data_IF_181006077918
#
_entry.id   IF_181006077918
#
_cell.length_a   1.000
_cell.length_b   1.000
_cell.length_c   1.000
_cell.angle_alpha   90.00
_cell.angle_beta   90.00
_cell.angle_gamma   90.00
#
_symmetry.space_group_name_H-M   'P 1'
#
loop_
_entity.id
_entity.type
_entity.pdbx_description
1 polymer ?
#
# COMPACT_ATOMS: atom_id res chain seq x y z
N UNK A 1 -6.64 1.13 11.20
CA UNK A 1 -6.75 2.89 10.80
C UNK A 1 -8.43 3.25 11.14
N UNK A 2 -9.30 2.22 10.91
CA UNK A 2 -10.78 2.89 11.67
C UNK A 2 -10.75 2.80 13.19
N UNK A 3 -10.50 2.05 13.74
CA UNK A 3 -10.49 2.10 15.23
C UNK A 3 -10.11 3.40 15.49
N UNK A 4 -8.63 3.72 14.82
CA UNK A 4 -7.86 5.12 15.55
C UNK A 4 -8.93 6.05 15.28
N UNK A 5 -9.23 6.37 14.02
CA UNK A 5 -10.26 7.81 13.77
C UNK A 5 -11.33 7.94 14.56
N UNK A 6 -11.78 7.06 15.74
CA UNK A 6 -12.31 6.54 16.75
C UNK A 6 -11.75 6.77 18.10
N UNK A 7 -10.77 7.07 18.41
CA UNK A 7 -9.80 6.83 19.50
C UNK A 7 -9.31 5.84 19.87
N UNK A 8 -9.23 4.50 18.97
CA UNK A 8 -9.40 3.60 19.86
C UNK A 8 -8.00 2.57 18.90
N UNK A 9 -7.12 2.07 19.67
CA UNK A 9 -5.60 1.25 19.38
C UNK A 9 -4.91 2.49 18.69
N UNK A 10 -4.72 3.63 18.85
CA UNK A 10 -3.66 4.58 18.72
C UNK A 10 -2.64 3.94 18.62
N UNK A 11 -1.91 3.56 19.32
CA UNK A 11 -0.95 3.04 19.40
C UNK A 11 -0.20 2.23 18.57
N UNK A 12 -1.36 1.30 18.01
CA UNK A 12 -1.19 -0.05 17.52
C UNK A 12 -1.48 0.73 15.62
N UNK A 13 -1.98 2.00 15.90
CA UNK A 13 -1.97 2.39 13.97
C UNK A 13 -0.94 3.30 14.01
N UNK A 14 -0.44 4.13 14.96
CA UNK A 14 1.21 4.57 15.01
C UNK A 14 1.94 3.43 14.56
N UNK A 15 1.91 2.53 14.96
CA UNK A 15 3.17 1.35 14.53
C UNK A 15 2.89 1.02 13.09
N UNK A 16 1.47 0.91 12.57
CA UNK A 16 1.03 0.10 11.25
C UNK A 16 1.12 1.45 10.32
N UNK A 17 1.21 2.73 10.53
CA UNK A 17 1.68 4.18 9.80
C UNK A 17 3.06 4.19 9.87
N UNK A 18 4.01 3.87 10.72
CA UNK A 18 5.31 3.56 10.61
C UNK A 18 5.95 2.04 9.37
N UNK A 19 5.07 1.08 9.49
CA UNK A 19 5.38 0.33 8.61
C UNK A 19 5.04 0.66 7.65
N UNK A 20 3.70 1.25 7.03
CA UNK A 20 3.29 2.00 6.18
C UNK A 20 4.22 2.68 5.00
N UNK A 21 4.71 3.76 5.94
CA UNK A 21 5.69 4.29 5.36
C UNK A 21 6.74 4.15 4.87
N UNK A 22 7.88 2.88 5.57
CA UNK A 22 8.52 1.77 5.05
C UNK A 22 8.29 1.32 3.92
N UNK A 23 7.25 0.69 3.82
CA UNK A 23 6.95 -0.08 2.70
C UNK A 23 6.42 1.12 1.70
N UNK A 24 6.41 2.41 1.99
CA UNK A 24 6.16 2.89 0.15
C UNK A 24 7.37 3.09 -0.19
N UNK A 25 8.43 3.13 0.44
CA UNK A 25 9.69 3.53 -0.05
C UNK A 25 10.40 2.24 -0.97
N UNK A 26 9.45 0.77 -0.32
CA UNK A 26 9.90 -0.32 -0.89
C UNK A 26 8.99 -0.16 -2.01
N UNK A 27 7.75 -0.12 -2.11
CA UNK A 27 7.07 -0.14 -3.35
C UNK A 27 7.56 0.89 -4.23
N UNK A 28 8.18 2.11 -4.22
CA UNK A 28 8.49 2.89 -5.05
C UNK A 28 9.94 2.67 -5.61
N UNK A 29 10.64 2.22 -5.09
CA UNK A 29 12.03 1.53 -5.51
C UNK A 29 11.66 0.87 -6.60
N UNK A 30 10.91 -0.94 -5.82
CA UNK A 30 10.90 -1.90 -7.04
C UNK A 30 9.48 -1.33 -8.10
N UNK A 31 8.90 -0.38 -8.21
CA UNK A 31 8.30 -0.02 -9.45
C UNK A 31 9.13 0.58 -10.16
N UNK A 32 9.66 2.34 -9.36
CA UNK A 32 11.38 2.49 -10.59
C UNK A 32 12.09 1.57 -11.09
N UNK A 33 12.72 0.34 -10.02
CA UNK A 33 13.40 -0.70 -10.87
C UNK A 33 12.69 -1.51 -11.99
N UNK A 34 11.90 -1.68 -12.05
CA UNK A 34 11.00 -2.21 -12.85
C UNK A 34 10.61 -1.28 -14.12
N UNK A 35 10.23 -0.50 -13.96
CA UNK A 35 10.19 0.57 -15.36
C UNK A 35 11.68 0.72 -15.81
N UNK A 36 12.58 0.82 -15.33
CA UNK A 36 13.96 0.81 -15.55
C UNK A 36 14.23 -0.16 -16.28
N UNK A 37 14.03 -1.39 -16.10
CA UNK A 37 14.69 -2.86 -16.32
C UNK A 37 13.46 -3.04 -17.81
N UNK A 38 12.32 -2.43 -18.00
CA UNK A 38 11.28 -2.40 -18.79
C UNK A 38 12.41 -1.52 -20.36
N UNK A 39 13.15 -0.70 -20.17
CA UNK A 39 13.48 -0.03 -21.13
C UNK A 39 14.90 -0.77 -21.78
N UNK A 40 15.12 -1.87 -21.23
CA UNK A 40 16.02 -2.75 -22.25
C UNK A 40 15.60 -3.80 -22.51
N UNK A 41 14.75 -4.15 -22.35
CA UNK A 41 14.30 -5.47 -23.82
C UNK A 41 12.87 -5.18 -24.39
N UNK A 42 12.98 -5.94 -25.22
CA UNK A 42 12.48 -5.96 -26.32
C UNK A 42 10.62 -5.48 -25.76
N UNK A 43 9.70 -4.95 -27.09
CA UNK A 43 8.75 -4.61 -26.88
C UNK A 43 7.71 -5.77 -26.38
N UNK A 44 7.79 -7.16 -27.51
CA UNK A 44 7.49 -8.43 -26.97
C UNK A 44 7.24 -9.13 -25.53
N UNK A 45 8.86 -8.56 -25.48
CA UNK A 45 8.97 -8.67 -23.43
C UNK A 45 8.00 -8.27 -22.11
N UNK A 46 8.20 -6.99 -22.93
CA UNK A 46 7.27 -5.96 -22.35
C UNK A 46 6.30 -6.61 -21.97
N UNK A 47 4.91 -6.71 -23.17
CA UNK A 47 3.72 -7.27 -23.39
C UNK A 47 3.73 -8.06 -22.25
N UNK A 48 4.58 -9.48 -22.50
CA UNK A 48 4.76 -11.18 -21.84
C UNK A 48 4.45 -10.30 -20.32
N UNK A 49 5.36 -10.04 -19.96
CA UNK A 49 5.34 -8.82 -18.59
C UNK A 49 4.18 -8.37 -18.07
N UNK A 50 3.80 -7.27 -19.08
CA UNK A 50 2.47 -6.74 -18.01
C UNK A 50 1.21 -7.37 -18.18
N UNK A 51 1.05 -8.37 -19.22
CA UNK A 51 0.40 -9.38 -18.90
C UNK A 51 0.37 -10.53 -17.88
N UNK A 52 1.74 -10.94 -17.50
CA UNK A 52 1.93 -11.85 -16.28
C UNK A 52 1.62 -10.79 -14.97
N UNK A 53 1.52 -9.26 -14.95
CA UNK A 53 1.53 -8.95 -14.16
C UNK A 53 0.53 -8.51 -13.78
N UNK A 54 -0.49 -8.55 -14.59
CA UNK A 54 -2.06 -8.35 -14.73
C UNK A 54 -2.71 -9.38 -14.11
N UNK A 55 -2.29 -10.41 -14.72
CA UNK A 55 -2.59 -12.44 -14.69
C UNK A 55 -2.79 -12.09 -13.12
N UNK A 56 -1.33 -12.03 -12.16
CA UNK A 56 -0.89 -11.74 -11.06
C UNK A 56 -1.85 -11.21 -9.85
N UNK A 57 -2.19 -9.68 -10.61
CA UNK A 57 -2.75 -8.44 -9.74
C UNK A 57 -4.52 -9.27 -9.45
N UNK A 58 -4.74 -10.03 -10.82
CA UNK A 58 -6.35 -10.64 -10.32
C UNK A 58 -6.05 -11.81 -9.52
N UNK A 59 -5.40 -12.80 -9.66
CA UNK A 59 -4.87 -14.40 -8.91
C UNK A 59 -5.35 -13.44 -7.30
N UNK A 60 -4.22 -11.87 -6.79
CA UNK A 60 -4.13 -11.66 -5.50
C UNK A 60 -5.23 -11.15 -5.40
N UNK A 61 -6.03 -10.25 -6.31
CA UNK A 61 -7.16 -9.72 -6.09
C UNK A 61 -8.40 -10.49 -5.64
N UNK A 62 -8.59 -11.54 -6.23
CA UNK A 62 -9.62 -12.68 -5.64
C UNK A 62 -9.21 -13.67 -5.09
N UNK A 63 -7.71 -13.44 -4.09
CA UNK A 63 -7.63 -13.61 -2.81
C UNK A 63 -8.09 -12.73 -1.94
N UNK A 64 -7.60 -11.97 -2.32
CA UNK A 64 -8.25 -10.91 -0.87
C UNK A 64 -9.94 -10.92 -0.69
N UNK A 65 -10.57 -10.77 -2.09
CA UNK A 65 -11.80 -10.13 -1.68
C UNK A 65 -12.18 -11.54 -1.33
N UNK A 66 -11.93 -12.75 -1.28
CA UNK A 66 -12.39 -14.26 -0.65
C UNK A 66 -12.04 -14.04 0.53
N UNK A 67 -11.70 -13.19 0.93
CA UNK A 67 -10.52 -13.07 2.21
C UNK A 67 -11.33 -11.94 3.12
N UNK A 68 -11.85 -10.99 2.26
CA UNK A 68 -12.27 -9.92 2.94
C UNK A 68 -13.84 -10.53 3.16
N UNK A 69 -14.45 -11.23 2.41
CA UNK A 69 -15.91 -11.79 2.45
C UNK A 69 -16.07 -12.72 3.93
N UNK A 70 -14.62 -13.37 3.94
CA UNK A 70 -14.92 -14.41 5.26
C UNK A 70 -14.73 -13.76 6.36
N UNK A 71 -13.69 -12.61 6.43
CA UNK A 71 -13.48 -11.77 7.42
C UNK A 71 -14.18 -10.86 8.07
N UNK A 72 -14.96 -10.40 6.77
CA UNK A 72 -16.43 -9.05 7.27
C UNK A 72 -17.40 -9.46 7.09
N UNK A 73 -17.55 -10.70 7.15
CA UNK A 73 -19.15 -10.84 6.69
C UNK A 73 -20.30 -10.53 7.65
N UNK A 74 -19.70 -10.77 9.26
CA UNK A 74 -20.51 -10.37 9.90
C UNK A 74 -20.73 -8.88 10.06
N UNK A 75 -19.76 -7.97 9.35
CA UNK A 75 -19.69 -6.37 9.55
C UNK A 75 -20.45 -5.80 8.47
N UNK A 76 -20.68 -4.84 8.33
CA UNK A 76 -20.74 -3.65 7.14
C UNK A 76 -19.78 -3.17 6.00
N UNK A 77 -18.31 -3.74 6.79
CA UNK A 77 -17.07 -3.07 5.85
C UNK A 77 -16.45 -3.70 4.68
N UNK A 78 -17.24 -5.06 4.35
CA UNK A 78 -16.86 -5.92 3.16
C UNK A 78 -16.68 -5.30 2.04
N UNK A 79 -17.41 -4.01 1.34
CA UNK A 79 -17.87 -2.79 0.13
C UNK A 79 -16.54 -1.84 0.62
N UNK A 80 -16.51 -1.47 1.34
CA UNK A 80 -15.31 -0.83 1.99
C UNK A 80 -13.86 -0.64 1.86
N UNK A 81 -13.87 -2.07 2.14
CA UNK A 81 -12.54 -3.03 2.09
C UNK A 81 -12.72 -3.30 0.42
N UNK A 82 -13.17 -3.92 -0.03
CA UNK A 82 -13.20 -3.55 -1.83
C UNK A 82 -12.50 -3.02 -2.49
N UNK A 83 -13.52 -1.61 -2.13
CA UNK A 83 -12.67 -0.16 -2.84
C UNK A 83 -12.02 -0.07 -2.17
N UNK A 84 -10.96 -0.08 -1.43
CA UNK A 84 -10.02 -0.14 -0.74
C UNK A 84 -8.82 -0.84 -1.50
N UNK A 85 -9.34 -2.13 -1.99
CA UNK A 85 -8.96 -2.60 -2.92
C UNK A 85 -8.23 -2.76 -4.08
N UNK A 86 -9.23 -2.30 -4.50
CA UNK A 86 -9.33 -1.48 -5.93
C UNK A 86 -8.34 -0.59 -6.46
N UNK A 87 -8.02 0.20 -5.03
CA UNK A 87 -7.66 1.70 -5.08
C UNK A 87 -6.13 1.00 -5.00
N UNK A 88 -5.94 0.47 -4.20
CA UNK A 88 -4.46 -0.37 -3.87
C UNK A 88 -3.90 -1.09 -5.00
N UNK A 89 -5.04 -1.72 -5.80
CA UNK A 89 -4.29 -2.65 -7.32
C UNK A 89 -4.25 -1.40 -8.26
N UNK A 90 -4.76 -0.29 -8.35
CA UNK A 90 -4.61 0.47 -9.29
C UNK A 90 -3.48 1.71 -9.02
N UNK A 91 -3.61 1.83 -7.87
CA UNK A 91 -1.76 2.63 -7.46
C UNK A 91 -0.91 1.26 -7.81
N UNK A 92 -0.96 -0.03 -7.40
CA UNK A 92 0.42 -0.76 -7.76
C UNK A 92 0.81 -1.05 -9.24
N UNK A 93 -0.53 -0.84 -10.25
CA UNK A 93 -0.07 -1.10 -11.45
C UNK A 93 0.59 0.62 -11.98
N UNK A 94 -0.05 1.59 -11.96
CA UNK A 94 0.51 2.83 -11.47
C UNK A 94 1.90 3.04 -10.91
N UNK A 95 2.13 2.41 -10.15
CA UNK A 95 3.52 2.30 -9.62
C UNK A 95 5.18 1.46 -10.86
N UNK A 96 4.40 0.00 -11.01
CA UNK A 96 4.76 -0.56 -12.86
C UNK A 96 4.38 0.20 -13.56
N UNK A 97 3.96 1.65 -13.73
CA UNK A 97 3.87 2.46 -15.06
C UNK A 97 2.88 1.67 -16.01
N UNK A 98 1.95 1.07 -15.70
CA UNK A 98 0.49 1.07 -16.41
C UNK A 98 -0.49 1.49 -15.83
N UNK A 99 -1.09 1.77 -16.89
CA UNK A 99 -2.70 2.18 -16.18
C UNK A 99 -3.54 1.79 -15.33
N UNK A 100 -4.54 2.00 -14.39
CA UNK A 100 -5.14 2.03 -13.58
C UNK A 100 -6.72 1.25 -14.35
N UNK A 101 -6.48 -0.29 -13.38
CA UNK A 101 -7.30 -1.44 -14.33
C UNK A 101 -9.06 -1.49 -13.47
N UNK A 102 -9.05 -1.19 -12.39
CA UNK A 102 -10.54 -0.97 -12.05
C UNK A 102 -10.77 0.75 -12.23
N UNK A 103 -12.24 0.91 -12.50
CA UNK A 103 -12.56 2.41 -12.85
C UNK A 103 -13.07 3.22 -11.64
N UNK A 104 -13.08 3.67 -11.53
CA UNK A 104 -12.80 5.05 -10.34
C UNK A 104 -13.98 4.68 -9.61
N UNK A 105 -15.20 4.42 -10.16
CA UNK A 105 -16.17 4.68 -9.05
C UNK A 105 -16.21 2.60 -8.27
N UNK A 106 -15.37 1.86 -8.63
CA UNK A 106 -14.88 0.87 -7.91
C UNK A 106 -13.61 1.35 -6.64
N UNK A 107 -13.15 2.10 -7.07
CA UNK A 107 -12.27 2.42 -6.33
C UNK A 107 -12.27 3.89 -5.64
N UNK A 108 -13.11 4.28 -5.18
CA UNK A 108 -13.69 5.42 -4.14
C UNK A 108 -13.62 5.14 -3.02
N UNK A 109 -12.48 5.17 -2.40
CA UNK A 109 -12.51 5.08 -0.90
C UNK A 109 -12.70 6.38 -0.13
N UNK A 110 -13.78 6.00 0.55
CA UNK A 110 -14.07 6.84 2.20
C UNK A 110 -12.46 7.97 2.56
N UNK A 111 -12.70 9.55 1.90
CA UNK A 111 -11.37 10.58 2.38
C UNK A 111 -11.16 10.06 4.17
N UNK A 112 -12.14 9.53 5.21
CA UNK A 112 -12.01 9.55 6.25
C UNK A 112 -10.45 8.47 6.01
N UNK A 113 -10.65 7.07 5.72
CA UNK A 113 -10.03 5.70 5.88
C UNK A 113 -8.32 6.59 5.02
N UNK A 114 -8.31 7.37 3.74
CA UNK A 114 -6.83 8.21 3.66
C UNK A 114 -6.29 8.86 4.31
N UNK A 115 -7.29 9.59 5.16
CA UNK A 115 -6.78 10.49 6.02
C UNK A 115 -6.34 10.03 7.20
N UNK A 116 -6.78 8.75 7.93
CA UNK A 116 -5.99 8.11 8.32
C UNK A 116 -4.99 7.45 8.27
N UNK A 117 -4.47 7.08 7.33
CA UNK A 117 -3.71 6.36 6.31
C UNK A 117 -1.90 7.46 6.57
N UNK A 118 -2.72 8.78 6.59
CA UNK A 118 -1.27 9.57 6.26
C UNK A 118 -1.02 9.89 7.45
N UNK A 119 0.21 10.10 7.93
CA UNK A 119 1.24 9.96 8.58
C UNK A 119 0.70 11.52 9.51
N UNK A 120 0.91 12.76 8.34
CA UNK A 120 0.27 14.15 9.30
C UNK A 120 -0.86 14.43 8.29
N UNK A 121 -1.75 15.02 8.40
CA UNK A 121 -3.23 15.55 8.33
C UNK A 121 -2.84 16.79 7.29
N UNK A 122 -1.80 17.47 7.36
CA UNK A 122 -1.26 18.67 6.42
C UNK A 122 -0.06 18.00 5.13
N UNK A 123 -0.10 16.62 5.30
CA UNK A 123 1.08 16.19 3.68
C UNK A 123 -0.03 14.90 3.31
N UNK A 124 -0.72 15.63 2.68
CA UNK A 124 -1.41 14.23 1.49
C UNK A 124 -0.46 13.55 0.96
N UNK A 125 0.50 12.87 1.69
CA UNK A 125 1.19 11.63 1.28
C UNK A 125 0.07 10.29 1.20
N UNK A 126 -0.23 10.09 -0.05
CA UNK A 126 -0.75 8.94 -0.81
C UNK A 126 0.49 7.85 -0.38
N UNK A 127 0.31 6.53 -0.49
CA UNK A 127 1.64 5.32 -0.15
C UNK A 127 1.84 5.44 -1.60
N UNK A 128 1.82 5.77 -2.52
CA UNK A 128 2.23 5.64 -3.59
C UNK A 128 2.26 7.22 -4.68
N UNK A 129 2.20 7.88 -3.71
CA UNK A 129 2.59 9.37 -4.42
C UNK A 129 3.76 9.78 -3.59
N UNK A 130 4.19 9.61 -3.03
CA UNK A 130 5.52 9.45 -1.85
C UNK A 130 6.52 9.75 -2.64
N UNK A 131 6.98 10.94 -2.68
CA UNK A 131 8.58 11.13 -2.44
C UNK A 131 9.02 10.41 -1.27
N UNK A 132 10.45 9.89 -0.95
CA UNK A 132 10.76 9.28 0.37
C UNK A 132 11.30 10.36 1.21
N UNK A 133 10.97 11.49 0.91
CA UNK A 133 11.15 12.79 1.70
C UNK A 133 10.78 13.33 2.92
N UNK A 134 9.78 12.35 3.53
CA UNK A 134 9.04 11.96 4.69
C UNK A 134 10.11 11.17 5.97
N UNK A 135 10.92 10.53 4.78
CA UNK A 135 11.69 9.33 5.87
C UNK A 135 12.57 9.90 6.65
N UNK A 136 12.77 9.70 8.01
CA UNK A 136 13.46 10.19 8.67
C UNK A 136 14.38 9.17 9.14
N UNK A 137 15.70 8.92 9.18
CA UNK A 137 16.34 7.83 9.54
C UNK A 137 16.07 8.07 11.27
N UNK A 138 16.10 7.17 11.72
CA UNK A 138 16.46 7.24 13.34
C UNK A 138 17.66 6.82 13.71
N UNK A 139 18.21 7.63 14.40
CA UNK A 139 19.84 7.51 14.87
C UNK A 139 19.38 6.20 15.30
N UNK A 140 20.12 4.97 15.60
CA UNK A 140 20.72 4.22 15.94
C UNK A 140 20.71 4.17 17.35
N UNK A 141 20.26 4.02 18.37
CA UNK A 141 19.91 4.13 19.63
C UNK A 141 21.37 2.99 20.06
N UNK A 142 22.89 3.54 20.58
CA UNK A 142 23.53 2.60 21.27
C UNK A 142 22.75 2.30 22.33
N UNK A 143 23.14 0.86 22.50
CA UNK A 143 22.44 -0.51 23.20
C UNK A 143 24.13 -0.49 23.99
N UNK A 144 24.11 -0.70 25.40
CA UNK A 144 25.52 -1.52 25.50
C UNK A 144 24.55 -2.97 26.53
N UNK A 145 26.07 -4.11 26.99
CA UNK A 145 25.51 -4.92 26.76
C UNK A 145 24.78 -5.55 27.71
N UNK A 146 24.52 -4.69 28.74
CA UNK A 146 23.51 -4.66 30.25
C UNK A 146 21.72 -4.64 29.77
N UNK A 147 21.55 -3.86 28.09
CA UNK A 147 20.45 -4.12 27.94
C UNK A 147 19.89 -5.23 27.26
N UNK A 148 20.50 -6.18 27.46
CA UNK A 148 19.90 -7.59 26.65
C UNK A 148 20.37 -8.87 27.82
N UNK A 149 20.13 -8.30 29.44
CA UNK A 149 20.50 -9.40 30.51
C UNK A 149 19.04 -9.25 30.85
N UNK A 150 17.89 -10.37 30.38
CA UNK A 150 16.73 -10.65 30.55
C UNK A 150 16.92 -11.61 31.63
#
# INVERSE_FOLDING_TARGET
MYFSSRGKLTNTADLIRLIIRDEAVHGYYIGYKYQKGLEHISLSAREELKNFALDLLMDLYDNEVHYTEVLYAETAWADEVKAFLCYNANKALMNLGYEALFPAEMADVNPAILAALSPNADENHDFFSGSGSSYVMGKAVETEDDDWNF
#
